data_IF_871506451400
#
_entry.id   IF_871506451400
#
_cell.length_a   1.000
_cell.length_b   1.000
_cell.length_c   1.000
_cell.angle_alpha   90.00
_cell.angle_beta   90.00
_cell.angle_gamma   90.00
#
_symmetry.space_group_name_H-M   'P 1'
#
loop_
_entity.id
_entity.type
_entity.pdbx_description
1 polymer ?
#
# COMPACT_ATOMS: atom_id res chain seq x y z
N UNK A 1 -16.20 -1.94 -11.50
CA UNK A 1 -15.94 -1.14 -10.13
C UNK A 1 -17.01 0.26 -10.65
N UNK A 2 -17.60 0.69 -9.86
CA UNK A 2 -18.15 1.74 -10.32
C UNK A 2 -17.34 3.08 -9.56
N UNK A 3 -17.05 4.22 -10.51
CA UNK A 3 -15.51 4.68 -10.67
C UNK A 3 -15.48 6.01 -9.49
N UNK A 4 -16.81 6.28 -9.65
CA UNK A 4 -17.76 7.82 -8.59
C UNK A 4 -17.80 7.59 -7.19
N UNK A 5 -18.02 6.02 -6.67
CA UNK A 5 -18.19 5.64 -5.43
C UNK A 5 -16.71 5.19 -5.39
N UNK A 6 -15.85 4.67 -5.79
CA UNK A 6 -14.19 4.21 -5.68
C UNK A 6 -13.55 5.68 -5.23
N UNK A 7 -13.76 6.88 -5.94
CA UNK A 7 -12.97 7.43 -5.26
C UNK A 7 -13.41 8.71 -4.31
N UNK A 8 -14.72 8.53 -3.99
CA UNK A 8 -15.00 9.44 -2.39
C UNK A 8 -14.87 8.27 -1.24
N UNK A 9 -14.88 7.06 -1.57
CA UNK A 9 -14.70 6.03 -0.64
C UNK A 9 -12.99 6.40 -0.14
N UNK A 10 -12.04 5.98 -1.46
CA UNK A 10 -10.47 6.28 -1.04
C UNK A 10 -10.20 7.82 -0.42
N UNK A 11 -10.94 8.44 -1.54
CA UNK A 11 -10.61 9.98 -0.86
C UNK A 11 -11.21 10.27 0.71
N UNK A 12 -11.75 9.92 0.92
CA UNK A 12 -12.62 9.69 2.86
C UNK A 12 -11.45 9.16 3.21
N UNK A 13 -11.03 7.76 3.19
CA UNK A 13 -10.48 6.62 3.82
C UNK A 13 -9.06 7.55 3.99
N UNK A 14 -8.47 7.78 2.93
CA UNK A 14 -6.65 8.28 2.50
C UNK A 14 -6.82 9.29 3.34
N UNK A 15 -7.70 10.72 3.72
CA UNK A 15 -7.63 11.69 4.11
C UNK A 15 -7.79 11.78 5.72
N UNK A 16 -8.73 10.75 6.22
CA UNK A 16 -8.82 10.00 7.51
C UNK A 16 -7.53 9.60 8.15
N UNK A 17 -6.78 8.59 7.17
CA UNK A 17 -5.62 7.69 7.04
C UNK A 17 -4.74 8.89 7.35
N UNK A 18 -4.18 10.12 6.79
CA UNK A 18 -3.33 10.56 6.98
C UNK A 18 -3.37 11.59 8.43
N UNK A 19 -4.32 11.57 9.15
CA UNK A 19 -4.31 11.72 10.58
C UNK A 19 -3.53 11.16 11.51
N UNK A 20 -3.34 9.77 11.20
CA UNK A 20 -2.66 8.87 12.38
C UNK A 20 -1.06 8.71 12.25
N UNK A 21 -0.94 8.21 13.22
CA UNK A 21 0.62 7.52 13.38
C UNK A 21 1.26 6.96 12.99
N UNK A 22 0.42 5.92 12.30
CA UNK A 22 0.83 4.88 11.19
C UNK A 22 0.43 5.22 9.27
N UNK A 23 1.44 4.92 9.54
CA UNK A 23 0.79 5.84 7.50
C UNK A 23 1.41 5.40 6.25
N UNK A 24 1.93 3.66 6.84
CA UNK A 24 1.73 2.48 5.78
C UNK A 24 0.34 2.16 5.56
N UNK A 25 0.08 1.74 4.22
CA UNK A 25 -0.90 0.92 3.79
C UNK A 25 -0.96 -0.45 2.86
N UNK A 26 -1.72 -0.89 2.62
CA UNK A 26 -1.79 -2.15 1.11
C UNK A 26 -3.17 -1.87 1.51
N UNK A 27 -3.45 -1.26 -0.01
CA UNK A 27 -4.89 -1.65 -0.79
C UNK A 27 -4.12 -3.54 -1.29
N UNK A 28 -5.08 -4.46 -1.27
CA UNK A 28 -5.21 -5.68 -1.71
C UNK A 28 -6.43 -6.25 -2.63
N UNK A 29 -6.30 -6.44 -3.73
CA UNK A 29 -7.54 -6.94 -4.70
C UNK A 29 -7.51 -8.32 -5.10
N UNK A 30 -8.48 -8.89 -5.09
CA UNK A 30 -8.93 -9.95 -5.55
C UNK A 30 -8.51 -10.67 -6.56
N UNK A 31 -8.95 -9.72 -7.89
CA UNK A 31 -8.04 -9.80 -9.03
C UNK A 31 -7.51 -9.12 -9.89
N UNK A 32 -6.49 -9.31 -10.95
CA UNK A 32 -5.57 -8.72 -11.40
C UNK A 32 -6.17 -7.63 -12.78
N UNK A 33 -7.19 -8.25 -12.94
CA UNK A 33 -8.26 -7.76 -13.72
C UNK A 33 -8.70 -6.20 -13.16
N UNK A 34 -8.55 -5.55 -12.04
CA UNK A 34 -8.99 -4.50 -11.33
C UNK A 34 -7.84 -3.94 -10.80
N UNK A 35 -6.77 -4.22 -11.16
CA UNK A 35 -5.96 -3.72 -10.55
C UNK A 35 -5.23 -1.98 -11.57
N UNK A 36 -5.03 -2.10 -13.09
CA UNK A 36 -5.34 -0.84 -13.48
C UNK A 36 -5.98 0.35 -13.25
N UNK A 37 -7.25 -0.41 -13.10
CA UNK A 37 -8.33 0.57 -12.56
C UNK A 37 -8.22 0.69 -11.35
N UNK A 38 -7.75 0.36 -10.51
CA UNK A 38 -7.34 0.71 -8.85
C UNK A 38 -6.23 1.71 -9.15
N UNK A 39 -4.88 1.25 -9.65
CA UNK A 39 -4.13 2.61 -9.20
C UNK A 39 -4.67 3.67 -10.54
N UNK A 40 -5.37 3.72 -11.15
CA UNK A 40 -5.66 5.15 -12.40
C UNK A 40 -6.95 5.59 -11.09
N UNK A 41 -7.67 5.08 -10.19
CA UNK A 41 -7.93 5.93 -9.23
C UNK A 41 -7.06 6.25 -8.31
N UNK A 42 -6.30 5.42 -7.47
CA UNK A 42 -5.60 5.89 -6.29
C UNK A 42 -4.56 6.83 -6.75
N UNK A 43 -3.92 7.33 -7.96
CA UNK A 43 -3.09 8.38 -8.48
C UNK A 43 -4.41 9.63 -8.73
N UNK A 44 -5.61 9.43 -9.20
CA UNK A 44 -6.77 10.47 -9.11
C UNK A 44 -6.50 11.03 -7.91
N UNK A 45 -6.57 10.08 -6.82
CA UNK A 45 -6.86 10.84 -5.54
C UNK A 45 -5.16 11.51 -4.70
N UNK A 46 -4.29 10.45 -5.09
CA UNK A 46 -3.12 10.53 -4.78
C UNK A 46 -2.06 11.47 -5.92
N UNK A 47 -2.64 12.86 -6.28
CA UNK A 47 -1.98 13.72 -7.01
C UNK A 47 -0.40 13.78 -7.32
N UNK A 48 -0.50 14.09 -5.72
CA UNK A 48 1.33 14.75 -5.58
C UNK A 48 2.73 13.49 -4.86
N UNK A 49 1.44 12.32 -5.04
CA UNK A 49 2.63 11.02 -4.67
C UNK A 49 3.70 11.30 -5.23
N UNK A 50 4.43 10.39 -5.51
CA UNK A 50 5.62 9.54 -6.35
C UNK A 50 5.23 7.80 -6.49
N UNK A 51 4.97 7.35 -7.70
CA UNK A 51 4.28 6.20 -8.02
C UNK A 51 4.87 5.55 -8.71
N UNK A 52 5.50 4.36 -8.09
CA UNK A 52 6.33 3.39 -8.53
C UNK A 52 5.85 2.61 -9.47
N UNK A 53 5.48 2.16 -10.69
CA UNK A 53 4.55 1.50 -11.32
C UNK A 53 5.53 -0.07 -12.10
N UNK A 54 7.06 0.65 -12.62
CA UNK A 54 7.71 0.08 -12.95
C UNK A 54 9.36 0.43 -12.72
N UNK A 55 10.47 -0.54 -12.57
CA UNK A 55 11.39 -0.16 -12.15
C UNK A 55 12.35 0.83 -12.55
N UNK A 56 13.03 1.43 -12.76
CA UNK A 56 13.93 2.91 -12.58
C UNK A 56 12.85 4.04 -13.38
N UNK A 57 11.88 3.94 -13.05
CA UNK A 57 10.65 5.01 -13.65
C UNK A 57 10.58 6.04 -12.15
N UNK A 58 10.58 6.97 -12.19
CA UNK A 58 9.89 8.08 -11.16
C UNK A 58 10.82 7.67 -9.50
N UNK A 59 12.12 7.46 -10.03
CA UNK A 59 12.86 6.94 -8.99
C UNK A 59 12.82 5.97 -7.91
N UNK A 60 11.90 5.11 -8.77
CA UNK A 60 11.67 3.54 -8.14
C UNK A 60 13.47 2.82 -8.65
N UNK A 61 13.74 1.82 -7.46
CA UNK A 61 14.61 1.31 -7.81
C UNK A 61 14.84 0.26 -9.45
N UNK A 62 16.23 -0.67 -9.69
CA UNK A 62 16.07 -0.79 -10.63
C UNK A 62 15.69 -2.79 -9.63
N UNK A 63 15.50 -3.66 -11.34
CA UNK A 63 15.77 -4.67 -10.77
C UNK A 63 16.70 -5.89 -11.19
N UNK A 64 17.52 -6.44 -10.99
CA UNK A 64 17.20 -6.67 -9.07
C UNK A 64 17.62 -6.02 -8.44
N UNK A 65 17.10 -5.57 -6.93
CA UNK A 65 17.49 -4.87 -5.85
C UNK A 65 17.59 -5.60 -4.86
N UNK A 66 18.59 -5.31 -3.82
CA UNK A 66 18.80 -5.41 -2.29
C UNK A 66 18.07 -5.46 -1.57
N UNK A 67 17.62 -6.21 -0.85
CA UNK A 67 16.53 -5.26 0.62
C UNK A 67 16.98 -4.18 1.11
N UNK A 68 18.50 -3.74 0.88
CA UNK A 68 18.76 -2.94 2.03
C UNK A 68 18.74 -1.82 1.00
N UNK A 69 18.87 -1.78 -0.64
CA UNK A 69 18.17 -0.35 -1.16
C UNK A 69 17.25 0.02 -1.81
N UNK A 70 16.05 -1.45 -1.72
CA UNK A 70 14.70 -1.21 -1.14
C UNK A 70 14.29 -0.67 -0.65
N UNK A 71 14.75 -0.91 0.87
CA UNK A 71 14.19 -0.51 2.03
C UNK A 71 14.21 0.62 1.52
N UNK A 72 16.05 1.37 2.02
CA UNK A 72 16.33 2.39 1.86
C UNK A 72 15.51 3.74 0.99
N UNK A 73 15.37 3.05 -0.15
CA UNK A 73 14.50 4.08 -1.44
C UNK A 73 13.04 3.98 -0.64
N UNK A 74 12.50 3.17 -0.94
CA UNK A 74 11.07 3.16 0.32
C UNK A 74 10.93 3.98 1.26
N UNK A 75 11.58 3.75 2.18
CA UNK A 75 11.72 4.66 3.58
C UNK A 75 12.15 5.71 3.42
N UNK A 76 13.30 6.38 2.37
CA UNK A 76 13.67 7.40 2.36
C UNK A 76 12.16 8.89 2.13
N UNK A 77 12.55 9.72 3.58
CA UNK A 77 11.16 10.95 3.26
C UNK A 77 11.11 11.60 2.23
N UNK A 78 9.71 11.70 2.04
CA UNK A 78 9.36 12.42 0.73
C UNK A 78 7.89 13.40 0.76
N UNK A 79 8.31 14.63 0.35
CA UNK A 79 7.22 15.45 0.88
C UNK A 79 6.13 15.30 0.82
N UNK A 80 5.40 14.40 -0.77
CA UNK A 80 4.10 14.28 -0.97
C UNK A 80 4.32 12.50 -0.76
N UNK A 81 4.77 11.86 0.06
CA UNK A 81 4.31 10.17 -0.09
C UNK A 81 4.95 9.30 -1.42
N UNK A 82 4.36 8.03 -1.53
CA UNK A 82 4.52 7.05 -2.12
C UNK A 82 3.73 6.02 -2.57
N UNK A 83 3.21 5.84 -3.65
CA UNK A 83 2.35 4.62 -4.20
C UNK A 83 3.25 3.85 -4.68
N UNK A 84 3.05 2.46 -4.45
CA UNK A 84 4.14 1.27 -4.78
C UNK A 84 3.47 0.27 -5.59
N UNK A 85 3.24 -0.08 -6.98
CA UNK A 85 2.14 -0.93 -7.52
C UNK A 85 3.05 -2.22 -7.71
N UNK A 86 2.55 -3.61 -6.94
CA UNK A 86 3.00 -4.69 -7.10
C UNK A 86 4.38 -4.68 -6.38
N UNK A 87 4.63 -4.65 -5.09
CA UNK A 87 6.08 -4.63 -4.81
C UNK A 87 6.65 -5.85 -4.38
N UNK A 88 6.19 -6.61 -4.58
CA UNK A 88 6.76 -8.39 -4.43
C UNK A 88 7.19 -8.09 -6.24
N UNK A 89 6.87 -7.73 -7.37
CA UNK A 89 8.30 -7.47 -8.44
C UNK A 89 9.57 -7.33 -7.88
N UNK A 90 9.78 -6.11 -6.93
CA UNK A 90 11.14 -5.75 -6.76
C UNK A 90 11.50 -6.69 -6.23
N UNK A 91 11.38 -7.87 -5.11
CA UNK A 91 11.42 -8.60 -3.91
C UNK A 91 12.33 -10.22 -5.03
N UNK A 92 12.35 -9.98 -6.22
CA UNK A 92 12.86 -11.54 -6.69
C UNK A 92 13.79 -11.75 -6.22
N UNK A 93 13.85 -13.04 -6.08
CA UNK A 93 15.24 -13.54 -4.85
C UNK A 93 15.39 -13.73 -3.84
N UNK A 94 14.17 -12.79 -2.97
CA UNK A 94 14.39 -12.15 -1.90
C UNK A 94 13.86 -13.39 -0.79
N UNK A 95 14.66 -13.74 0.41
CA UNK A 95 14.18 -15.11 1.07
C UNK A 95 12.89 -13.99 1.96
N UNK A 96 11.55 -15.13 2.48
CA UNK A 96 10.57 -15.53 3.02
C UNK A 96 11.03 -13.89 4.44
N UNK A 97 11.72 -14.05 4.67
CA UNK A 97 12.30 -13.77 5.84
C UNK A 97 12.77 -11.87 5.54
N UNK A 98 13.23 -11.64 4.45
CA UNK A 98 13.60 -9.97 4.23
C UNK A 98 12.09 -9.54 3.45
N UNK A 99 11.15 -10.91 2.57
CA UNK A 99 9.62 -10.24 2.47
C UNK A 99 9.08 -9.62 4.00
N UNK A 100 9.17 -10.65 5.02
CA UNK A 100 8.86 -10.17 6.10
C UNK A 100 9.19 -9.11 6.36
N UNK A 101 10.55 -8.73 6.68
CA UNK A 101 11.11 -7.80 7.16
C UNK A 101 10.49 -6.47 6.62
N UNK A 102 10.35 -6.01 5.48
CA UNK A 102 9.75 -5.64 4.84
C UNK A 102 8.10 -5.29 4.57
N UNK A 103 7.57 -6.12 4.97
CA UNK A 103 5.97 -5.89 4.82
C UNK A 103 6.02 -5.46 6.77
N UNK A 104 6.45 -5.61 7.52
CA UNK A 104 6.74 -5.34 9.26
C UNK A 104 7.16 -3.51 8.50
N UNK A 105 8.30 -3.74 8.56
CA UNK A 105 8.89 -2.17 8.51
C UNK A 105 7.60 -1.13 7.66
N UNK A 106 6.45 -1.40 7.05
CA UNK A 106 5.38 -0.80 6.24
C UNK A 106 4.62 -0.73 7.05
N UNK A 107 4.26 -1.90 7.87
CA UNK A 107 2.96 -1.40 8.95
C UNK A 107 3.56 -0.42 10.09
N UNK A 108 5.21 -0.23 10.44
CA UNK A 108 5.51 0.60 11.38
C UNK A 108 5.87 1.72 10.73
N UNK A 109 5.52 2.05 9.57
CA UNK A 109 5.92 3.32 9.05
C UNK A 109 4.98 4.53 9.77
N UNK A 110 5.88 5.47 10.30
CA UNK A 110 5.04 6.30 11.14
C UNK A 110 5.40 7.84 10.77
N UNK A 111 4.20 8.79 11.35
CA UNK A 111 4.71 10.17 10.53
C UNK A 111 4.66 10.38 9.41
N UNK A 112 5.64 11.25 8.47
CA UNK A 112 5.96 11.69 7.30
C UNK A 112 6.15 10.55 5.90
N UNK A 113 6.11 9.10 6.99
CA UNK A 113 6.04 8.37 5.78
C UNK A 113 4.86 7.89 5.20
N UNK A 114 4.01 8.18 4.43
CA UNK A 114 2.97 8.04 3.95
C UNK A 114 3.48 7.17 2.29
N UNK A 115 2.70 5.92 2.88
CA UNK A 115 3.64 4.45 2.02
C UNK A 115 2.47 3.98 1.41
N UNK A 116 1.84 3.88 0.51
CA UNK A 116 0.55 2.64 -0.18
C UNK A 116 1.34 2.18 -1.01
N UNK A 117 0.92 0.68 -0.84
CA UNK A 117 0.87 -0.66 -0.99
C UNK A 117 0.17 -0.57 -1.61
N UNK A 118 0.12 -1.15 -3.22
CA UNK A 118 -1.30 -1.69 -4.27
C UNK A 118 -0.68 -2.85 -4.41
N UNK A 119 -1.61 -4.23 -4.12
CA UNK A 119 -0.82 -5.41 -4.84
C UNK A 119 -2.77 -6.28 -5.01
N UNK A 120 -2.15 -7.39 -6.06
CA UNK A 120 -3.19 -8.74 -5.74
C UNK A 120 -2.77 -9.37 -5.02
N UNK A 121 -4.18 -10.03 -4.11
CA UNK A 121 -3.69 -10.85 -2.88
C UNK A 121 -3.44 -12.15 -3.16
N UNK A 122 -2.63 -12.39 -3.39
CA UNK A 122 -1.45 -14.17 -3.03
C UNK A 122 -1.97 -14.87 -2.09
N UNK A 123 -1.84 -16.01 -1.98
CA UNK A 123 -1.71 -16.81 -0.49
C UNK A 123 -0.29 -16.21 0.25
N UNK A 124 0.76 -16.18 -0.38
CA UNK A 124 1.96 -15.95 0.24
C UNK A 124 1.80 -14.49 0.69
N UNK A 125 1.65 -12.99 -0.06
CA UNK A 125 1.27 -12.17 0.65
C UNK A 125 0.51 -11.99 1.32
N UNK A 126 -0.81 -12.26 1.57
CA UNK A 126 -1.36 -12.83 2.73
C UNK A 126 -0.67 -13.12 3.87
N UNK A 127 -0.01 -13.77 3.79
CA UNK A 127 0.67 -14.38 4.79
C UNK A 127 1.85 -13.75 5.77
N UNK A 128 1.85 -12.96 4.81
CA UNK A 128 3.04 -11.61 5.58
C UNK A 128 1.88 -10.44 5.97
N UNK A 129 1.27 -10.20 5.06
CA UNK A 129 0.55 -9.15 5.86
C UNK A 129 -0.49 -9.08 7.23
N UNK A 130 -0.72 -10.51 7.28
CA UNK A 130 -1.58 -11.06 8.48
C UNK A 130 -0.40 -11.01 10.20
N UNK A 131 1.03 -10.95 9.72
CA UNK A 131 1.81 -10.71 10.47
C UNK A 131 1.76 -9.24 11.68
N UNK A 132 1.56 -8.19 10.47
CA UNK A 132 1.54 -7.17 10.98
C UNK A 132 0.36 -6.02 10.65
N UNK A 133 -0.70 -6.27 9.94
CA UNK A 133 -1.51 -6.27 9.65
C UNK A 133 -2.70 -6.52 9.94
N UNK A 134 -3.75 -5.62 9.62
CA UNK A 134 -5.53 -6.03 10.17
C UNK A 134 -5.99 -5.82 8.52
N UNK A 135 -6.81 -6.86 8.31
CA UNK A 135 -7.44 -6.50 6.30
C UNK A 135 -9.06 -5.88 7.23
N UNK A 136 -9.18 -5.26 6.31
CA UNK A 136 -10.97 -4.47 6.49
C UNK A 136 -11.28 -4.63 4.96
N UNK A 137 -13.00 -4.85 4.75
CA UNK A 137 -13.34 -4.52 3.40
C UNK A 137 -13.74 -3.13 3.22
N UNK A 138 -13.18 -2.69 2.46
CA UNK A 138 -13.94 -1.11 1.79
C UNK A 138 -15.27 -1.54 1.27
N UNK A 139 -16.32 -0.50 1.85
CA UNK A 139 -17.78 -0.16 1.29
C UNK A 139 -17.65 0.01 0.05
N UNK A 140 -18.82 -1.70 -0.35
CA UNK A 140 -19.04 -1.21 -1.92
C UNK A 140 -17.78 -1.46 -3.19
N UNK A 141 -16.54 -2.28 -2.60
CA UNK A 141 -15.69 -2.28 -3.16
C UNK A 141 -15.04 -3.98 -3.21
N UNK A 142 -14.25 -4.32 -4.40
CA UNK A 142 -13.79 -5.88 -4.17
C UNK A 142 -12.34 -5.40 -3.69
N UNK A 143 -11.78 -4.33 -2.62
CA UNK A 143 -10.82 -4.09 -2.32
C UNK A 143 -10.34 -4.25 -1.22
N UNK A 144 -9.62 -5.27 -0.20
CA UNK A 144 -9.24 -5.59 0.87
C UNK A 144 -8.22 -4.04 1.54
N UNK A 145 -8.48 -3.14 2.16
CA UNK A 145 -7.39 -2.48 3.24
C UNK A 145 -7.19 -2.82 4.07
N UNK A 146 -5.34 -3.06 4.11
CA UNK A 146 -4.59 -3.60 5.37
C UNK A 146 -4.37 -2.62 5.97
N UNK A 147 -4.06 -1.91 7.07
CA UNK A 147 -3.59 -1.07 8.04
C UNK A 147 -2.97 -1.65 9.41
N UNK A 148 -1.78 -0.80 9.74
CA UNK A 148 -1.11 -1.32 10.94
C UNK A 148 -2.07 -1.88 11.62
N UNK A 149 -1.62 -3.08 12.27
CA UNK A 149 -2.20 -3.85 13.49
C UNK A 149 -2.06 -3.01 15.22
N UNK A 150 -1.25 -2.26 15.23
CA UNK A 150 -1.10 -0.93 15.82
C UNK A 150 -1.93 0.50 15.85
N UNK A 151 -2.65 0.62 14.86
CA UNK A 151 -3.18 1.82 14.52
C UNK A 151 -4.93 1.44 14.99
N UNK A 152 -5.23 2.23 15.88
CA UNK A 152 -6.43 2.65 16.44
C UNK A 152 -7.31 2.70 14.91
N UNK A 153 -8.23 2.17 14.74
CA UNK A 153 -9.63 2.39 13.49
C UNK A 153 -11.00 2.96 13.70
N UNK A 154 -11.18 3.15 15.17
CA UNK A 154 -12.77 3.76 15.16
C UNK A 154 -13.16 4.84 14.05
N UNK A 155 -11.91 5.80 13.93
CA UNK A 155 -12.52 6.83 12.84
C UNK A 155 -12.49 6.47 11.45
N UNK A 156 -11.77 4.83 10.80
CA UNK A 156 -12.22 4.65 9.60
C UNK A 156 -13.33 3.78 9.66
N UNK A 157 -13.64 3.51 10.77
CA UNK A 157 -15.36 1.83 10.84
C UNK A 157 -16.02 2.70 9.63
N UNK A 158 -16.14 3.88 9.30
CA UNK A 158 -17.15 4.36 8.41
C UNK A 158 -17.26 3.71 6.64
N UNK A 159 -16.13 3.78 6.67
CA UNK A 159 -15.13 3.25 5.41
C UNK A 159 -15.00 2.41 5.30
N UNK A 160 -15.64 1.21 5.95
CA UNK A 160 -15.78 -0.41 6.39
C UNK A 160 -17.08 -0.94 5.96
N UNK A 161 -16.94 -2.29 5.67
CA UNK A 161 -18.52 -3.06 5.67
C UNK A 161 -18.08 -4.14 7.05
#
# INVERSE_FOLDING_TARGET
>A
MDRENVNVVLTGLLNAHRLERYQGLVLALESESDLDQLVIQVEAVCLDHNVWRRPDVNGAPTIPCTRRDWMRSVFTLRPNGLVIVKPTEWMIDWSELDETTFWNALADAFGRHEIISIAVSTPALIKHLRISFVPYKLSGLTVSIWVSRHQPVDHLKEFFE
#
